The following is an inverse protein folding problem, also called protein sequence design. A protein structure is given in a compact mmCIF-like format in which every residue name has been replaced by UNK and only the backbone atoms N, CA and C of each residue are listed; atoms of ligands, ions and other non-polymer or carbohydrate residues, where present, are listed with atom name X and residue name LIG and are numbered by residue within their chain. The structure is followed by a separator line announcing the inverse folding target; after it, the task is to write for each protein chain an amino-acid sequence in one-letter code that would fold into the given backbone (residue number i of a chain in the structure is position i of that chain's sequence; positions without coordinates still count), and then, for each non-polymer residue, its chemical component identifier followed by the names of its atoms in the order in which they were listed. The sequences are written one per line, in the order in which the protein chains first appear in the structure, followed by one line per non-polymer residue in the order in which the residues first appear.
data_IF_630375706303
#
_entry.id   IF_630375706303
#
_cell.length_a   1.000
_cell.length_b   1.000
_cell.length_c   1.000
_cell.angle_alpha   90.00
_cell.angle_beta   90.00
_cell.angle_gamma   90.00
#
_symmetry.space_group_name_H-M   'P 1'
#
loop_
_entity.id
_entity.type
_entity.pdbx_description
1 polymer ?
#
# COMPACT_ATOMS: atom_id res chain seq x y z
N UNK A 1 -1.44 -20.44 1.22
CA UNK A 1 -1.41 -20.32 -0.36
C UNK A 1 -1.24 -18.70 -0.63
N UNK A 2 -0.67 -18.15 -1.51
CA UNK A 2 -0.50 -16.71 -1.50
C UNK A 2 -1.08 -16.36 -3.13
N UNK A 3 -1.68 -15.54 -3.31
CA UNK A 3 -1.68 -14.90 -4.31
C UNK A 3 -1.39 -13.26 -4.66
N UNK A 4 -0.40 -13.39 -5.79
CA UNK A 4 0.09 -11.99 -5.88
C UNK A 4 -0.58 -11.40 -7.38
N UNK A 5 -1.52 -10.33 -6.91
CA UNK A 5 -1.86 -9.57 -7.51
C UNK A 5 -1.56 -7.82 -7.91
N UNK A 6 -2.13 -6.82 -8.80
CA UNK A 6 -2.18 -5.85 -8.68
C UNK A 6 -3.41 -5.09 -7.45
N UNK A 7 -2.51 -4.66 -6.61
CA UNK A 7 -3.17 -3.52 -5.42
C UNK A 7 -2.59 -2.81 -4.81
N UNK A 8 -3.40 -1.31 -4.82
CA UNK A 8 -2.93 0.12 -5.08
C UNK A 8 -3.79 0.82 -4.76
N UNK A 9 -4.59 2.08 -4.33
CA UNK A 9 -5.77 2.66 -4.09
C UNK A 9 -6.36 2.79 -5.44
N UNK A 10 -5.55 3.68 -6.36
CA UNK A 10 -6.90 3.20 -7.73
C UNK A 10 -7.04 1.78 -7.87
N UNK A 11 -6.61 1.17 -7.38
CA UNK A 11 -6.93 -0.49 -8.17
C UNK A 11 -6.75 -0.97 -6.48
N UNK A 12 -8.15 -1.14 -5.89
CA UNK A 12 -8.42 -1.58 -4.44
C UNK A 12 -8.76 -2.82 -4.18
N UNK A 13 -9.64 -2.96 -5.11
CA UNK A 13 -10.24 -4.95 -5.15
C UNK A 13 -10.93 -5.37 -4.02
N UNK A 14 -12.05 -5.02 -4.09
CA UNK A 14 -12.81 -5.18 -2.38
C UNK A 14 -13.09 -6.57 -2.75
N UNK A 15 -13.92 -6.93 -3.61
CA UNK A 15 -14.03 -8.16 -4.41
C UNK A 15 -13.44 -9.35 -4.24
N UNK A 16 -12.13 -8.79 -4.39
CA UNK A 16 -11.22 -9.88 -4.99
C UNK A 16 -11.01 -10.24 -3.05
N UNK A 17 -10.35 -9.01 -2.23
CA UNK A 17 -9.90 -9.12 -1.63
C UNK A 17 -10.75 -10.48 -0.58
N UNK A 18 -12.63 -10.06 -0.41
CA UNK A 18 -13.04 -11.04 0.52
C UNK A 18 -13.28 -12.32 -0.67
N UNK A 19 -13.00 -12.45 -1.52
CA UNK A 19 -12.72 -13.74 -2.39
C UNK A 19 -11.58 -14.50 -1.83
N UNK A 20 -10.22 -13.90 -1.60
CA UNK A 20 -9.30 -14.33 -1.65
C UNK A 20 -9.21 -15.26 0.53
N UNK A 21 -9.94 -13.66 0.94
CA UNK A 21 -10.24 -14.15 2.53
C UNK A 21 -11.43 -15.44 2.58
N UNK A 22 -12.10 -15.85 1.99
CA UNK A 22 -12.75 -16.92 1.87
C UNK A 22 -12.49 -18.05 1.54
N UNK A 23 -11.32 -18.30 0.46
CA UNK A 23 -10.37 -19.31 0.32
C UNK A 23 -8.86 -19.33 1.09
N UNK A 24 -8.74 -18.62 2.06
CA UNK A 24 -7.75 -18.42 3.06
C UNK A 24 -6.73 -18.25 2.34
N UNK A 25 -6.73 -17.39 1.40
CA UNK A 25 -5.69 -17.06 0.24
C UNK A 25 -5.49 -15.80 0.88
N UNK A 26 -3.98 -15.44 1.21
CA UNK A 26 -3.02 -14.46 1.10
C UNK A 26 -2.98 -13.55 0.30
N UNK A 27 -3.77 -11.74 -0.21
CA UNK A 27 -3.36 -11.41 -0.86
C UNK A 27 -1.81 -10.67 -0.89
N UNK A 28 -1.13 -10.30 -1.99
CA UNK A 28 0.27 -9.74 -1.67
C UNK A 28 0.09 -8.70 -2.77
N UNK A 29 0.55 -8.09 -3.02
CA UNK A 29 0.41 -6.18 -3.98
C UNK A 29 1.90 -6.20 -4.65
N UNK A 30 1.73 -6.75 -5.76
CA UNK A 30 2.67 -6.74 -6.57
C UNK A 30 3.39 -4.87 -7.12
N UNK A 31 2.68 -4.58 -7.30
CA UNK A 31 2.74 -2.56 -7.65
C UNK A 31 1.94 -2.14 -6.76
N UNK A 32 2.04 -2.04 -5.59
CA UNK A 32 1.75 -1.70 -4.00
C UNK A 32 1.61 0.42 -4.41
N UNK A 33 2.25 0.94 -4.77
CA UNK A 33 2.57 2.15 -5.76
C UNK A 33 2.14 2.46 -7.05
N UNK A 34 1.60 1.51 -7.33
CA UNK A 34 0.47 2.43 -8.48
C UNK A 34 1.24 2.14 -9.95
N UNK A 35 2.16 1.02 -9.65
CA UNK A 35 3.31 0.30 -11.34
C UNK A 35 4.53 2.00 -11.89
N UNK A 36 4.15 2.83 -11.49
CA UNK A 36 4.64 3.95 -12.43
C UNK A 36 3.27 4.50 -13.32
N UNK A 37 2.62 3.74 -13.52
CA UNK A 37 0.88 4.43 -13.95
C UNK A 37 0.33 5.69 -13.42
N UNK A 38 0.24 5.24 -12.00
CA UNK A 38 -0.68 6.30 -11.10
C UNK A 38 0.89 7.33 -10.56
N UNK A 39 0.30 8.39 -10.27
CA UNK A 39 1.36 8.95 -9.25
C UNK A 39 0.47 9.74 -8.38
N UNK A 40 0.57 8.91 -7.09
CA UNK A 40 0.17 9.01 -5.81
C UNK A 40 0.83 10.31 -5.32
N UNK A 41 1.99 10.65 -5.28
CA UNK A 41 2.73 11.66 -4.80
C UNK A 41 1.82 13.34 -5.43
N UNK A 42 1.32 13.11 -6.33
CA UNK A 42 0.53 14.47 -6.60
C UNK A 42 -1.15 14.53 -6.65
N UNK A 43 -1.34 13.26 -5.71
CA UNK A 43 -3.01 13.20 -5.18
C UNK A 43 -2.89 13.77 -3.80
N UNK A 44 -4.16 14.98 -3.84
CA UNK A 44 -4.04 15.42 -2.59
C UNK A 44 -4.42 15.53 -1.60
N UNK A 45 -5.14 14.25 -1.34
CA UNK A 45 -5.97 13.17 -0.56
C UNK A 45 -4.82 12.53 -0.01
N UNK A 46 -3.81 11.79 -0.36
CA UNK A 46 -2.61 10.75 -0.04
C UNK A 46 -2.12 12.01 0.73
N UNK A 47 -1.43 13.19 0.31
CA UNK A 47 -1.13 14.20 0.96
C UNK A 47 -1.65 15.02 2.00
N UNK A 48 -3.14 15.39 1.90
CA UNK A 48 -3.31 15.74 3.34
C UNK A 48 -3.33 14.51 4.61
N UNK A 49 -3.37 12.87 4.07
CA UNK A 49 -3.34 12.32 5.25
C UNK A 49 -1.60 12.13 5.53
N UNK A 50 -0.72 12.67 4.64
CA UNK A 50 0.74 12.19 4.48
C UNK A 50 1.10 13.19 5.88
N UNK A 51 0.96 14.01 5.80
CA UNK A 51 1.02 15.60 6.40
C UNK A 51 0.05 15.53 7.99
N UNK A 52 -0.81 14.84 8.12
CA UNK A 52 -2.02 14.74 9.38
C UNK A 52 -0.70 13.72 10.39
N UNK A 53 -0.56 12.48 9.70
CA UNK A 53 0.67 11.50 10.80
C UNK A 53 2.33 12.10 10.17
N UNK A 54 2.41 13.16 10.06
CA UNK A 54 3.91 13.21 9.71
C UNK A 54 5.15 11.99 8.86
N UNK A 55 3.88 11.75 7.68
CA UNK A 55 4.55 10.31 6.94
C UNK A 55 5.01 10.89 5.80
N UNK A 56 5.70 9.96 4.55
CA UNK A 56 5.68 10.02 3.51
C UNK A 56 4.49 9.45 2.40
N UNK A 57 4.01 10.16 1.38
CA UNK A 57 2.72 9.48 0.87
C UNK A 57 3.15 7.80 0.67
N UNK A 58 4.28 7.37 0.38
CA UNK A 58 4.24 5.70 -0.11
C UNK A 58 4.29 5.35 1.21
N UNK A 59 5.05 6.13 2.58
CA UNK A 59 4.01 5.04 3.52
C UNK A 59 2.95 4.79 4.19
N UNK A 60 2.08 5.97 3.73
CA UNK A 60 0.69 6.39 3.84
C UNK A 60 -0.11 4.80 2.97
N UNK A 61 0.59 4.84 1.67
CA UNK A 61 -0.18 4.17 0.53
C UNK A 61 0.22 2.34 0.93
N UNK A 62 1.61 2.05 1.64
CA UNK A 62 2.06 0.93 2.25
C UNK A 62 1.18 0.46 3.43
N UNK A 63 0.90 1.43 4.22
CA UNK A 63 0.14 1.17 5.62
C UNK A 63 -0.81 0.73 4.98
N UNK A 64 -1.71 1.40 4.34
CA UNK A 64 -3.13 1.20 3.88
C UNK A 64 -3.22 -0.04 3.17
N UNK A 65 -2.77 -0.30 2.58
CA UNK A 65 -2.69 -1.38 1.98
C UNK A 65 -2.72 -2.90 2.94
N UNK A 66 -1.58 -2.72 3.81
CA UNK A 66 -0.96 -3.67 5.52
C UNK A 66 -2.35 -3.32 6.49
N UNK A 67 -3.13 -2.30 6.59
CA UNK A 67 -4.11 -2.36 7.37
C UNK A 67 -5.79 -3.05 6.88
N UNK A 68 -5.59 -3.68 5.44
CA UNK A 68 -6.77 -4.19 5.07
C UNK A 68 -6.22 -5.30 4.48
N UNK A 69 -5.17 -5.88 5.37
CA UNK A 69 -4.39 -7.55 5.36
C UNK A 69 -4.06 -7.95 4.12
N UNK A 70 -3.56 -6.79 3.44
CA UNK A 70 -2.36 -7.22 2.27
C UNK A 70 -0.87 -7.11 2.22
N UNK A 71 0.00 -8.15 1.87
CA UNK A 71 1.04 -8.22 2.06
C UNK A 71 1.26 -7.23 0.91
N UNK A 72 2.57 -6.42 1.40
CA UNK A 72 3.33 -5.54 0.21
C UNK A 72 4.82 -5.71 -0.04
N UNK A 73 4.68 -5.67 -1.12
CA UNK A 73 6.86 -6.21 -2.37
C UNK A 73 7.09 -4.47 -2.50
N UNK A 74 6.86 -3.28 -1.87
CA UNK A 74 7.40 -2.39 -2.28
C UNK A 74 8.80 -2.70 -3.23
N UNK A 75 8.89 -2.81 -4.68
CA UNK A 75 10.29 -2.29 -5.38
C UNK A 75 10.91 -1.27 -5.19
N UNK A 76 12.14 -1.10 -4.65
CA UNK A 76 13.33 -0.11 -4.53
C UNK A 76 14.70 -0.14 -5.24
N UNK A 77 15.37 0.42 -5.72
CA UNK A 77 16.76 0.40 -6.40
C UNK A 77 17.38 1.41 -5.35
N UNK A 78 17.29 2.18 -4.79
CA UNK A 78 17.60 3.79 -3.72
C UNK A 78 17.77 3.09 -2.33
N UNK A 79 18.80 3.55 -2.01
CA UNK A 79 18.90 2.32 -0.74
C UNK A 79 18.22 3.53 0.79
N UNK A 80 17.94 4.58 0.28
CA UNK A 80 17.49 6.01 1.10
C UNK A 80 15.75 5.59 1.07
N UNK A 81 15.20 4.92 0.16
CA UNK A 81 13.76 4.80 -0.04
C UNK A 81 13.59 3.44 0.27
N UNK A 82 14.53 2.39 0.12
CA UNK A 82 14.40 0.80 1.00
C UNK A 82 13.70 1.77 2.49
N UNK A 83 14.70 2.68 2.95
CA UNK A 83 14.79 2.88 4.67
C UNK A 83 13.85 3.48 5.01
N UNK A 84 13.45 4.70 4.03
CA UNK A 84 12.14 5.17 4.29
C UNK A 84 11.01 4.44 3.99
N UNK A 85 11.14 3.50 3.43
CA UNK A 85 10.17 2.71 3.15
C UNK A 85 9.75 1.56 4.38
N UNK A 86 10.46 1.03 5.60
CA UNK A 86 10.43 0.58 6.20
C UNK A 86 9.84 1.18 7.61
N UNK A 87 9.86 2.47 7.46
CA UNK A 87 8.64 2.75 8.64
C UNK A 87 7.22 2.68 8.19
N UNK A 88 6.56 2.28 7.81
CA UNK A 88 4.92 2.36 7.89
C UNK A 88 4.84 1.65 8.68
N UNK A 89 4.92 0.69 9.51
CA UNK A 89 4.27 0.25 10.53
C UNK A 89 4.14 0.35 11.73
N UNK A 90 4.36 2.01 12.19
CA UNK A 90 4.78 2.70 13.44
C UNK A 90 3.26 3.63 13.46
N UNK A 91 2.30 3.96 12.61
CA UNK A 91 1.11 4.53 12.79
C UNK A 91 -0.19 3.97 12.14
N UNK A 92 -1.18 4.49 12.44
CA UNK A 92 -2.54 3.51 11.74
C UNK A 92 -2.91 4.79 11.04
N UNK A 93 -3.88 4.67 10.13
CA UNK A 93 -4.68 5.63 9.04
C UNK A 93 -6.25 5.17 9.71
N UNK A 94 -7.04 6.39 10.44
CA UNK A 94 -8.42 5.73 10.95
C UNK A 94 -9.32 5.91 9.80
N UNK A 95 -10.61 5.70 10.30
CA UNK A 95 -12.13 5.58 9.15
C UNK A 95 -12.25 7.19 9.15
#
# INVERSE_FOLDING_TARGET
MVNQVELHPYFAQPAALEAMKHYHVQPEAWAPLGGGRHNPYQDALLRGIADAHQKTIAQVVLRWNVQRGVTVIPKSTRQERIEEKFCYLGFRINR
#
